data_IF_481206978698
#
_entry.id   IF_481206978698
#
_cell.length_a   1.000
_cell.length_b   1.000
_cell.length_c   1.000
_cell.angle_alpha   90.00
_cell.angle_beta   90.00
_cell.angle_gamma   90.00
#
_symmetry.space_group_name_H-M   'P 1'
#
loop_
_entity.id
_entity.type
_entity.pdbx_description
1 polymer ?
#
# COMPACT_ATOMS: atom_id res chain seq x y z
N UNK A 1 -22.64 8.44 -1.02
CA UNK A 1 -22.31 8.59 0.68
C UNK A 1 -20.77 9.02 0.41
N UNK A 2 -20.29 9.55 1.40
CA UNK A 2 -18.84 9.81 1.04
C UNK A 2 -17.83 8.90 1.78
N UNK A 3 -16.87 8.27 0.50
CA UNK A 3 -15.82 7.72 1.05
C UNK A 3 -14.33 8.53 1.72
N UNK A 4 -14.12 7.88 2.73
CA UNK A 4 -12.85 8.24 3.45
C UNK A 4 -12.08 7.37 2.89
N UNK A 5 -11.84 6.30 2.34
CA UNK A 5 -10.66 4.87 1.97
C UNK A 5 -11.10 4.84 1.20
N UNK A 6 -9.84 4.42 -0.24
CA UNK A 6 -10.22 4.11 -1.51
C UNK A 6 -9.28 3.12 -1.61
N UNK A 7 -9.22 2.31 -2.60
CA UNK A 7 -8.51 1.38 -3.05
C UNK A 7 -8.06 2.14 -4.54
N UNK A 8 -6.59 1.86 -4.72
CA UNK A 8 -5.86 2.55 -5.41
C UNK A 8 -4.87 1.17 -6.33
N UNK A 9 -5.29 1.37 -7.72
CA UNK A 9 -4.51 0.39 -8.54
C UNK A 9 -3.90 1.12 -9.41
N UNK A 10 -2.46 0.82 -9.78
CA UNK A 10 -1.85 1.22 -10.98
C UNK A 10 -1.51 0.37 -12.17
N UNK A 11 -2.00 0.65 -13.29
CA UNK A 11 -1.55 -0.44 -14.59
C UNK A 11 -0.61 0.63 -15.28
N UNK A 12 0.75 -0.09 -16.00
CA UNK A 12 1.07 -0.24 -16.87
C UNK A 12 0.63 -0.89 -18.36
N UNK A 13 0.44 -0.01 -19.26
CA UNK A 13 -0.48 -0.73 -20.22
C UNK A 13 0.16 -0.45 -21.65
N UNK A 14 0.18 -1.70 -22.10
CA UNK A 14 0.74 -1.64 -24.31
C UNK A 14 -0.41 -1.88 -24.39
N UNK A 15 -1.06 -1.24 -24.99
CA UNK A 15 -2.12 -1.34 -25.96
C UNK A 15 -2.72 -0.42 -27.15
N UNK A 16 -3.35 -0.50 -27.92
CA UNK A 16 -3.93 0.33 -28.85
C UNK A 16 -4.73 1.27 -28.18
N UNK A 17 -5.01 2.38 -29.06
CA UNK A 17 -5.79 4.15 -28.54
C UNK A 17 -7.91 3.18 -28.49
N UNK A 18 -8.43 2.11 -29.64
CA UNK A 18 -9.13 1.52 -29.61
C UNK A 18 -9.72 0.83 -28.34
N UNK A 19 -8.59 0.12 -27.81
CA UNK A 19 -8.65 -0.92 -26.37
C UNK A 19 -8.72 -0.05 -25.39
N UNK A 20 -8.15 1.14 -25.02
CA UNK A 20 -7.90 2.15 -24.12
C UNK A 20 -9.22 2.63 -24.13
N UNK A 21 -9.94 3.39 -24.77
CA UNK A 21 -11.08 3.88 -24.91
C UNK A 21 -12.35 2.66 -24.30
N UNK A 22 -12.19 1.60 -24.82
CA UNK A 22 -13.03 0.88 -24.42
C UNK A 22 -13.17 0.30 -23.29
N UNK A 23 -11.80 0.12 -22.69
CA UNK A 23 -11.44 -0.15 -21.08
C UNK A 23 -12.01 0.94 -20.26
N UNK A 24 -11.89 2.07 -20.65
CA UNK A 24 -12.39 3.24 -19.94
C UNK A 24 -13.85 4.17 -20.01
N UNK A 25 -14.35 3.22 -20.78
CA UNK A 25 -15.92 3.26 -20.61
C UNK A 25 -16.57 2.38 -20.27
N UNK A 26 -16.33 1.09 -20.15
CA UNK A 26 -16.35 -0.53 -19.36
C UNK A 26 -16.02 0.20 -17.67
N UNK A 27 -14.71 0.42 -17.53
CA UNK A 27 -14.93 1.50 -16.30
C UNK A 27 -15.54 2.43 -15.44
N UNK A 28 -16.06 4.07 -16.53
CA UNK A 28 -17.45 4.27 -16.30
C UNK A 28 -18.53 3.94 -15.78
N UNK A 29 -18.85 2.47 -16.59
CA UNK A 29 -19.77 1.99 -16.32
C UNK A 29 -19.92 1.20 -15.07
N UNK A 30 -18.79 0.79 -14.43
CA UNK A 30 -18.53 0.03 -13.34
C UNK A 30 -18.98 0.89 -12.04
N UNK A 31 -20.12 0.67 -11.19
CA UNK A 31 -20.47 1.39 -9.71
C UNK A 31 -18.94 0.90 -8.73
N UNK A 32 -18.61 0.12 -8.89
CA UNK A 32 -17.22 -0.32 -8.04
C UNK A 32 -15.78 1.15 -8.28
N UNK A 33 -15.95 1.20 -9.53
CA UNK A 33 -15.06 2.09 -9.91
C UNK A 33 -15.80 3.86 -9.70
N UNK A 34 -14.89 4.27 -8.81
CA UNK A 34 -14.92 5.92 -8.25
C UNK A 34 -14.72 6.95 -9.29
N UNK A 35 -13.11 6.31 -9.93
CA UNK A 35 -12.14 7.42 -10.81
C UNK A 35 -11.31 7.13 -11.41
N UNK A 36 -10.90 6.78 -12.33
CA UNK A 36 -10.21 6.60 -13.36
C UNK A 36 -9.42 7.64 -13.90
N UNK A 37 -7.82 7.69 -14.14
CA UNK A 37 -7.00 8.46 -14.55
C UNK A 37 -6.18 8.06 -15.76
N UNK A 38 -6.41 8.44 -16.88
CA UNK A 38 -4.94 7.31 -17.89
C UNK A 38 -4.14 8.66 -18.86
N UNK A 39 -2.74 8.41 -18.45
CA UNK A 39 -2.06 9.12 -18.78
C UNK A 39 -0.98 8.79 -20.01
N UNK A 40 -0.69 9.45 -20.67
CA UNK A 40 0.52 8.91 -21.97
C UNK A 40 1.58 8.86 -21.45
N UNK A 41 2.52 8.11 -21.74
CA UNK A 41 3.80 8.40 -21.38
C UNK A 41 4.35 7.45 -22.77
N UNK A 42 6.20 8.08 -22.10
CA UNK A 42 7.42 7.23 -23.18
C UNK A 42 7.53 6.18 -23.76
N UNK A 43 7.63 5.96 -22.41
CA UNK A 43 8.10 4.37 -21.98
C UNK A 43 7.24 3.93 -20.62
N UNK A 44 6.91 2.39 -20.69
CA UNK A 44 6.19 1.68 -19.30
C UNK A 44 7.34 1.40 -18.48
N UNK A 45 6.89 1.85 -17.26
CA UNK A 45 7.77 1.36 -15.82
C UNK A 45 7.03 0.42 -15.40
N UNK A 46 7.88 -1.32 -15.00
CA UNK A 46 7.22 -2.28 -14.98
C UNK A 46 7.35 -3.04 -13.07
N UNK A 47 8.20 -1.65 -12.65
CA UNK A 47 8.51 -1.91 -11.41
C UNK A 47 7.43 -1.43 -10.55
N UNK A 48 7.42 -1.65 -8.91
CA UNK A 48 6.73 -1.65 -8.16
C UNK A 48 6.15 0.23 -8.06
N UNK A 49 5.08 0.55 -7.89
CA UNK A 49 4.82 1.91 -7.99
C UNK A 49 5.52 2.58 -6.99
N UNK A 50 6.29 4.10 -7.45
CA UNK A 50 6.82 4.43 -5.79
C UNK A 50 6.22 4.49 -4.65
N UNK A 51 5.06 4.70 -4.33
CA UNK A 51 4.56 4.89 -3.50
C UNK A 51 4.69 2.78 -2.29
N UNK A 52 4.46 2.13 -3.28
CA UNK A 52 4.60 0.46 -2.70
C UNK A 52 5.57 0.10 -2.42
N UNK A 53 6.53 0.34 -3.36
CA UNK A 53 8.30 0.16 -2.89
C UNK A 53 8.54 1.02 -1.79
N UNK A 54 7.97 2.36 -1.60
CA UNK A 54 7.97 2.95 -0.28
C UNK A 54 7.68 2.55 0.86
N UNK A 55 6.73 1.71 0.81
CA UNK A 55 5.97 0.95 2.07
C UNK A 55 6.64 -0.37 2.24
N UNK A 56 6.41 -1.19 0.89
CA UNK A 56 7.52 -2.45 1.37
C UNK A 56 9.21 -2.37 2.38
N UNK A 57 10.07 -1.27 1.70
CA UNK A 57 11.08 -1.02 2.22
C UNK A 57 10.68 -0.78 3.98
N UNK A 58 9.54 -0.10 4.33
CA UNK A 58 9.55 0.51 5.67
C UNK A 58 9.07 -1.28 6.50
N UNK A 59 8.08 -1.52 5.72
CA UNK A 59 7.59 -2.99 6.23
C UNK A 59 9.07 -3.73 6.49
N UNK A 60 9.86 -3.96 5.82
CA UNK A 60 10.95 -4.43 6.21
C UNK A 60 11.65 -4.41 7.09
N UNK A 61 11.74 -2.81 7.43
CA UNK A 61 12.65 -2.11 8.16
C UNK A 61 11.79 -1.89 9.30
N UNK A 62 10.31 -2.60 9.89
CA UNK A 62 10.36 -2.91 11.19
C UNK A 62 10.50 -4.06 11.62
N UNK A 63 11.08 -3.96 12.76
CA UNK A 63 11.23 -5.63 13.64
C UNK A 63 10.10 -6.43 14.06
N UNK A 64 9.96 -7.46 13.77
CA UNK A 64 8.71 -7.87 13.51
C UNK A 64 8.35 -7.79 15.24
N UNK A 65 7.27 -6.91 15.55
CA UNK A 65 7.10 -6.01 17.17
C UNK A 65 6.04 -7.56 17.61
N UNK A 66 6.08 -8.82 17.39
CA UNK A 66 4.97 -10.01 17.29
C UNK A 66 6.05 -10.95 18.58
N UNK A 67 7.51 -10.71 18.38
CA UNK A 67 8.36 -11.85 19.17
C UNK A 67 8.57 -11.11 20.55
N UNK A 68 7.99 -10.14 21.16
CA UNK A 68 7.87 -9.48 22.61
C UNK A 68 6.95 -10.60 23.63
N UNK A 69 6.27 -11.39 23.03
CA UNK A 69 5.22 -12.26 23.98
C UNK A 69 6.03 -13.66 24.77
N UNK A 70 7.09 -13.56 24.37
CA UNK A 70 7.10 -15.13 24.80
C UNK A 70 8.44 -15.04 25.89
N UNK A 71 9.47 -14.67 26.60
CA UNK A 71 9.84 -15.66 28.17
C UNK A 71 9.96 -14.70 29.21
N UNK A 72 9.52 -15.56 30.16
CA UNK A 72 9.28 -15.41 31.77
C UNK A 72 11.20 -14.49 31.77
N UNK A 73 11.25 -13.64 33.47
CA UNK A 73 12.49 -14.12 33.78
C UNK A 73 13.15 -12.82 33.94
N UNK A 74 13.06 -11.87 34.61
CA UNK A 74 13.90 -10.56 35.19
C UNK A 74 13.31 -9.78 35.65
N UNK A 75 13.42 -10.17 37.12
CA UNK A 75 12.80 -9.40 38.52
C UNK A 75 13.35 -7.84 38.63
N UNK A 76 12.49 -7.14 38.09
CA UNK A 76 12.55 -5.55 39.02
C UNK A 76 12.13 -5.69 41.20
N UNK A 77 13.15 -5.82 41.73
CA UNK A 77 13.06 -5.71 42.89
C UNK A 77 13.00 -4.40 43.24
N UNK A 78 12.29 -4.36 44.28
CA UNK A 78 12.15 -2.62 44.36
C UNK A 78 12.94 -2.74 45.88
N UNK A 79 14.08 -1.63 45.78
CA UNK A 79 14.92 -1.41 46.34
C UNK A 79 14.65 -0.64 47.66
N UNK A 80 14.06 -1.26 48.81
CA UNK A 80 13.73 -0.85 49.78
C UNK A 80 14.73 -0.32 50.65
N UNK A 81 14.45 1.03 51.51
CA UNK A 81 15.08 1.51 52.22
C UNK A 81 16.95 2.59 52.28
N UNK A 82 16.42 3.69 52.86
CA UNK A 82 17.42 4.04 53.52
C UNK A 82 18.48 5.47 53.46
N UNK A 83 17.96 6.28 54.48
CA UNK A 83 18.08 7.62 54.59
C UNK A 83 18.42 8.84 53.97
#
# INVERSE_FOLDING_TARGET
>A
KKNRKGHYSLLSLDAPPAAVKEMERQLGLNEDVLRTLTVRVEELDLELSPVLARRDREREREPRRDDFGAKEGGGFAPKEGGF
#
